data_IF_797065230867
#
_entry.id   IF_797065230867
#
_cell.length_a   1.000
_cell.length_b   1.000
_cell.length_c   1.000
_cell.angle_alpha   90.00
_cell.angle_beta   90.00
_cell.angle_gamma   90.00
#
_symmetry.space_group_name_H-M   'P 1'
#
loop_
_entity.id
_entity.type
_entity.pdbx_description
1 polymer ?
#
# COMPACT_ATOMS: atom_id res chain seq x y z
N UNK A 1 -13.82 -14.98 40.33
CA UNK A 1 -13.63 -15.73 38.84
C UNK A 1 -13.75 -14.33 38.15
N UNK A 2 -15.00 -13.49 38.33
CA UNK A 2 -15.43 -12.29 37.37
C UNK A 2 -14.13 -11.34 37.01
N UNK A 3 -13.39 -10.90 38.10
CA UNK A 3 -12.22 -10.41 38.14
C UNK A 3 -11.28 -10.92 37.13
N UNK A 4 -10.71 -11.99 36.95
CA UNK A 4 -9.85 -12.93 36.36
C UNK A 4 -10.32 -13.06 34.88
N UNK A 5 -11.82 -13.05 34.57
CA UNK A 5 -12.00 -12.74 32.90
C UNK A 5 -11.88 -11.38 32.35
N UNK A 6 -11.82 -10.16 33.17
CA UNK A 6 -11.84 -9.08 32.97
C UNK A 6 -10.57 -8.69 32.62
N UNK A 7 -9.32 -9.14 33.15
CA UNK A 7 -8.15 -9.12 33.08
C UNK A 7 -7.60 -9.83 31.89
N UNK A 8 -8.08 -10.91 32.00
CA UNK A 8 -7.68 -11.96 30.63
C UNK A 8 -8.71 -11.30 29.07
N UNK A 9 -9.46 -10.27 29.24
CA UNK A 9 -9.66 -9.64 28.22
C UNK A 9 -9.47 -8.62 27.64
N UNK A 10 -8.80 -7.59 28.65
CA UNK A 10 -8.07 -6.41 28.19
C UNK A 10 -6.36 -7.04 28.14
N UNK A 11 -5.61 -8.18 28.68
CA UNK A 11 -4.61 -8.66 27.94
C UNK A 11 -4.87 -9.07 26.67
N UNK A 12 -5.66 -9.51 26.26
CA UNK A 12 -6.06 -10.25 24.83
C UNK A 12 -6.19 -8.73 23.20
N UNK A 13 -6.80 -7.24 24.16
CA UNK A 13 -6.76 -6.56 23.38
C UNK A 13 -5.47 -5.50 23.51
N UNK A 14 -4.46 -5.78 24.35
CA UNK A 14 -3.27 -5.02 24.54
C UNK A 14 -2.39 -5.48 23.44
N UNK A 15 -2.68 -7.04 22.75
CA UNK A 15 -1.63 -7.52 21.81
C UNK A 15 -1.78 -7.46 20.63
N UNK A 16 -2.99 -7.40 20.18
CA UNK A 16 -3.92 -7.16 19.03
C UNK A 16 -3.79 -5.56 18.42
N UNK A 17 -3.06 -4.82 19.19
CA UNK A 17 -2.78 -3.47 18.51
C UNK A 17 -1.14 -3.61 17.96
N UNK A 18 -0.17 -4.54 18.38
CA UNK A 18 1.02 -5.03 17.68
C UNK A 18 1.61 -5.37 16.32
N UNK A 19 0.40 -5.67 16.15
CA UNK A 19 0.17 -6.44 14.89
C UNK A 19 0.31 -6.26 13.06
N UNK A 20 0.42 -4.92 12.86
CA UNK A 20 0.01 -4.11 12.13
C UNK A 20 1.49 -3.54 11.63
N UNK A 21 2.61 -4.46 11.14
CA UNK A 21 4.21 -3.37 10.47
C UNK A 21 4.18 -4.81 9.61
N UNK A 22 3.44 -4.64 8.39
CA UNK A 22 3.76 -5.16 6.92
C UNK A 22 5.00 -4.09 6.53
N UNK A 23 6.00 -4.58 5.59
CA UNK A 23 6.64 -3.28 5.41
C UNK A 23 6.08 -3.39 3.77
N UNK A 24 6.36 -2.14 3.31
CA UNK A 24 5.86 -1.52 1.96
C UNK A 24 6.04 -3.12 0.89
N UNK A 25 6.82 -3.30 0.54
CA UNK A 25 7.69 -4.47 -0.06
C UNK A 25 6.97 -5.94 -0.11
N UNK A 26 6.64 -5.78 1.46
CA UNK A 26 5.97 -7.66 1.48
C UNK A 26 4.61 -7.31 0.73
N UNK A 27 3.67 -5.97 1.05
CA UNK A 27 2.66 -5.70 0.53
C UNK A 27 2.28 -6.10 -0.68
N UNK A 28 3.60 -4.93 -1.34
CA UNK A 28 3.40 -5.08 -3.16
C UNK A 28 3.50 -6.53 -3.42
N UNK A 29 4.41 -7.22 -2.65
CA UNK A 29 4.71 -8.56 -3.49
C UNK A 29 3.60 -9.72 -3.07
N UNK A 30 2.63 -9.65 -1.78
CA UNK A 30 1.87 -9.98 -1.17
C UNK A 30 0.11 -10.02 -2.70
N UNK A 31 0.58 -8.76 -2.97
CA UNK A 31 -0.86 -8.19 -3.94
C UNK A 31 -0.35 -8.56 -5.61
N UNK A 32 0.86 -9.16 -5.33
CA UNK A 32 1.51 -9.67 -6.88
C UNK A 32 1.59 -8.60 -7.82
N UNK A 33 1.20 -6.91 -7.25
CA UNK A 33 0.97 -5.70 -8.76
C UNK A 33 1.42 -4.62 -7.76
N UNK A 34 2.47 -4.30 -8.55
CA UNK A 34 2.61 -2.61 -8.24
C UNK A 34 1.55 -1.77 -8.61
N UNK A 35 0.96 -1.14 -7.70
CA UNK A 35 0.14 0.09 -8.23
C UNK A 35 1.39 1.33 -7.96
N UNK A 36 1.98 2.04 -8.84
CA UNK A 36 2.66 2.83 -9.71
C UNK A 36 1.70 4.44 -9.80
N UNK A 37 1.57 5.60 -9.06
CA UNK A 37 1.33 6.37 -8.85
C UNK A 37 1.62 7.79 -9.52
N UNK A 38 1.00 8.39 -10.46
CA UNK A 38 1.69 9.64 -11.53
C UNK A 38 0.55 10.45 -11.30
N UNK A 39 1.54 11.94 -11.57
CA UNK A 39 0.23 12.97 -12.09
C UNK A 39 -0.45 13.04 -13.50
N UNK A 40 -1.06 13.63 -13.38
CA UNK A 40 -2.14 14.08 -14.21
C UNK A 40 -1.80 15.37 -15.49
N UNK A 41 -1.64 15.24 -16.57
CA UNK A 41 -1.73 16.49 -16.85
C UNK A 41 -0.08 17.28 -17.03
N UNK A 42 0.73 16.02 -17.19
CA UNK A 42 2.21 16.93 -17.31
C UNK A 42 2.65 16.28 -18.38
N UNK A 43 3.00 17.25 -19.79
CA UNK A 43 3.61 16.48 -20.65
C UNK A 43 4.78 16.27 -20.67
N UNK A 44 5.24 14.93 -21.14
CA UNK A 44 6.87 14.71 -21.24
C UNK A 44 6.76 13.90 -19.53
N UNK A 45 6.12 14.03 -18.59
CA UNK A 45 6.63 13.37 -17.12
C UNK A 45 5.25 12.42 -17.06
N UNK A 46 3.97 12.96 -17.65
CA UNK A 46 2.85 12.19 -17.29
C UNK A 46 1.89 12.13 -18.03
N UNK A 47 0.67 11.27 -18.67
CA UNK A 47 -0.06 11.87 -19.64
C UNK A 47 -0.97 10.70 -20.37
N UNK A 48 -1.90 10.56 -20.22
CA UNK A 48 -2.70 9.45 -21.09
C UNK A 48 -2.36 10.24 -22.20
N UNK A 49 -2.68 9.32 -23.20
CA UNK A 49 -3.21 9.46 -24.86
C UNK A 49 -4.46 9.00 -24.58
N UNK A 50 -5.40 9.92 -25.79
CA UNK A 50 -6.62 9.72 -26.45
C UNK A 50 -7.52 8.48 -25.76
N UNK A 51 -6.61 7.50 -26.01
CA UNK A 51 -6.88 6.28 -26.03
C UNK A 51 -6.70 5.47 -24.30
N UNK A 52 -6.06 6.67 -23.87
CA UNK A 52 -5.78 6.28 -22.18
C UNK A 52 -4.37 5.41 -22.16
N UNK A 53 -3.25 5.19 -23.36
CA UNK A 53 -2.24 4.71 -22.81
C UNK A 53 -1.20 5.97 -21.81
N UNK A 54 -0.54 5.55 -20.79
CA UNK A 54 -0.04 6.04 -20.10
C UNK A 54 1.55 6.53 -20.79
N UNK A 55 1.78 7.57 -21.04
CA UNK A 55 3.68 7.55 -21.28
C UNK A 55 4.21 8.97 -21.10
N UNK A 56 5.82 8.98 -20.85
CA UNK A 56 6.36 10.41 -19.93
C UNK A 56 7.34 9.09 -19.08
N UNK A 57 8.06 10.56 -18.83
CA UNK A 57 9.56 9.42 -17.41
C UNK A 57 8.92 9.40 -16.46
N UNK A 58 7.67 9.75 -15.40
CA UNK A 58 7.24 8.80 -14.18
C UNK A 58 6.43 7.36 -14.67
N UNK A 59 6.08 7.48 -16.20
CA UNK A 59 5.50 6.34 -16.68
C UNK A 59 6.64 5.06 -16.69
N UNK A 60 7.66 5.60 -17.32
CA UNK A 60 8.78 4.65 -17.42
C UNK A 60 9.58 4.50 -16.32
N UNK A 61 9.75 5.44 -15.32
CA UNK A 61 10.38 5.32 -14.16
C UNK A 61 9.14 3.64 -13.24
N UNK A 62 8.17 4.09 -13.82
CA UNK A 62 7.05 2.80 -13.07
C UNK A 62 7.31 1.63 -13.36
N UNK A 63 7.69 1.50 -15.17
CA UNK A 63 7.89 0.35 -15.55
C UNK A 63 9.34 -0.47 -15.35
N UNK A 64 9.85 0.38 -15.08
CA UNK A 64 11.43 -0.03 -14.62
C UNK A 64 11.80 -0.81 -13.47
N UNK A 65 10.78 -0.72 -12.70
CA UNK A 65 10.90 -0.81 -11.22
C UNK A 65 10.17 -2.70 -11.38
#
# INVERSE_FOLDING_TARGET
>A
MKKLSFIMVAVFFMISASLASASTLEEVQKRDVLQCGVSTGLPGFSNPDEKGNWTGLDVDACRAV
#
